data_IF_368819652964
#
_entry.id   IF_368819652964
#
_cell.length_a   1.000
_cell.length_b   1.000
_cell.length_c   1.000
_cell.angle_alpha   90.00
_cell.angle_beta   90.00
_cell.angle_gamma   90.00
#
_symmetry.space_group_name_H-M   'P 1'
#
loop_
_entity.id
_entity.type
_entity.pdbx_description
1 polymer ?
#
# COMPACT_ATOMS: atom_id res chain seq x y z
N UNK A 1 3.80 -23.10 -5.27
CA UNK A 1 4.18 -21.99 -4.96
C UNK A 1 3.37 -21.14 -3.37
N UNK A 2 4.88 -21.08 -2.90
CA UNK A 2 4.63 -20.83 -1.63
C UNK A 2 4.24 -19.53 -1.64
N UNK A 3 3.00 -18.76 -1.03
CA UNK A 3 2.77 -17.81 -0.69
C UNK A 3 3.89 -16.84 -0.12
N UNK A 4 3.46 -15.71 -0.50
CA UNK A 4 4.76 -14.43 0.19
C UNK A 4 4.08 -14.69 1.84
N UNK A 5 5.31 -14.85 2.53
CA UNK A 5 4.97 -14.89 4.01
C UNK A 5 5.52 -13.18 4.26
N UNK A 6 4.28 -12.74 4.68
CA UNK A 6 3.73 -10.90 4.88
C UNK A 6 5.27 -10.82 5.99
N UNK A 7 6.57 -10.32 5.75
CA UNK A 7 7.54 -10.19 6.71
C UNK A 7 7.13 -9.29 7.73
N UNK A 8 7.14 -10.36 8.79
CA UNK A 8 5.92 -9.54 10.11
C UNK A 8 6.94 -8.74 10.81
N UNK A 9 8.44 -8.35 10.44
CA UNK A 9 8.74 -7.16 11.03
C UNK A 9 9.75 -6.46 9.84
N UNK A 10 9.69 -5.48 9.08
CA UNK A 10 10.30 -4.79 8.21
C UNK A 10 11.51 -3.96 8.68
N UNK A 11 12.73 -4.15 8.88
CA UNK A 11 13.72 -3.59 9.22
C UNK A 11 14.09 -2.56 8.20
N UNK A 12 13.89 -0.79 8.63
CA UNK A 12 13.96 -0.22 7.64
C UNK A 12 14.89 0.94 8.24
N UNK A 13 15.51 2.02 7.30
CA UNK A 13 16.67 2.64 7.85
C UNK A 13 15.73 3.85 7.89
N UNK A 14 15.58 4.71 8.90
CA UNK A 14 14.68 6.35 9.20
C UNK A 14 15.24 7.04 8.31
N UNK A 15 16.37 7.25 8.05
CA UNK A 15 16.93 8.15 7.05
C UNK A 15 16.08 7.68 5.91
N UNK A 16 16.06 6.73 5.09
CA UNK A 16 15.91 6.42 4.56
C UNK A 16 13.70 6.60 4.28
N UNK A 17 13.87 6.14 5.15
CA UNK A 17 12.35 6.64 5.02
C UNK A 17 11.23 7.56 5.31
N UNK A 18 12.23 8.82 6.00
CA UNK A 18 12.00 10.00 5.74
C UNK A 18 12.25 10.56 4.34
N UNK A 19 13.33 10.33 3.67
CA UNK A 19 13.44 10.69 2.69
C UNK A 19 12.40 10.49 1.46
N UNK A 20 11.68 9.19 1.32
CA UNK A 20 10.75 8.68 0.84
C UNK A 20 9.41 8.70 1.27
N UNK A 21 9.30 9.59 2.33
CA UNK A 21 7.56 9.80 2.56
C UNK A 21 7.99 11.94 1.86
N UNK A 22 9.20 12.49 1.76
CA UNK A 22 8.96 13.44 1.53
C UNK A 22 8.95 13.09 -0.38
N UNK A 23 9.30 11.91 -0.66
CA UNK A 23 9.20 12.32 -1.95
C UNK A 23 7.65 11.62 -2.21
N UNK A 24 7.21 11.03 -1.68
CA UNK A 24 6.10 10.34 -1.57
C UNK A 24 5.07 11.80 -1.55
N UNK A 25 5.06 12.65 -1.19
CA UNK A 25 4.19 13.54 -1.02
C UNK A 25 4.89 14.50 -2.50
N UNK A 26 5.49 14.47 -3.07
CA UNK A 26 5.90 14.79 -4.55
C UNK A 26 5.73 13.73 -5.90
N UNK A 27 5.84 12.18 -5.42
CA UNK A 27 5.73 11.42 -6.18
C UNK A 27 4.05 11.46 -6.64
N UNK A 28 3.25 11.57 -8.02
CA UNK A 28 2.66 11.90 -8.82
C UNK A 28 1.23 10.57 -7.75
N UNK A 29 0.84 10.35 -6.92
CA UNK A 29 0.11 9.48 -6.26
C UNK A 29 -1.01 9.85 -6.49
N UNK A 30 -2.10 8.57 -6.56
CA UNK A 30 -3.84 9.34 -6.65
C UNK A 30 -3.99 8.24 -5.48
N UNK A 31 -4.48 8.86 -4.57
CA UNK A 31 -4.90 8.43 -3.58
C UNK A 31 -6.72 8.73 -3.71
N UNK A 32 -7.65 7.72 -3.12
CA UNK A 32 -9.08 7.79 -2.56
C UNK A 32 -9.50 6.54 -2.27
N UNK A 33 -10.97 6.80 -2.21
CA UNK A 33 -11.60 5.38 -1.94
C UNK A 33 -12.05 4.52 -3.18
N UNK A 34 -11.85 3.24 -2.82
CA UNK A 34 -12.23 2.55 -4.08
C UNK A 34 -13.06 1.55 -3.46
N UNK A 35 -14.14 0.54 -4.32
CA UNK A 35 -14.68 -0.27 -3.97
C UNK A 35 -14.17 -1.57 -4.42
N UNK A 36 -13.56 -2.21 -3.51
CA UNK A 36 -12.73 -3.35 -4.15
C UNK A 36 -13.67 -5.18 -3.57
N UNK A 37 -13.93 -6.04 -4.20
CA UNK A 37 -14.14 -6.82 -4.23
C UNK A 37 -13.33 -8.52 -3.93
N UNK A 38 -12.96 -9.25 -3.04
CA UNK A 38 -11.73 -9.71 -2.87
C UNK A 38 -12.63 -11.30 -3.26
N UNK A 39 -11.46 -12.44 -3.47
CA UNK A 39 -11.79 -13.37 -4.25
C UNK A 39 -13.06 -14.74 -3.67
N UNK A 40 -12.42 -14.17 -2.18
CA UNK A 40 -13.27 -14.84 -1.30
C UNK A 40 -14.54 -14.64 -0.51
N UNK A 41 -14.63 -13.12 -0.97
CA UNK A 41 -15.94 -12.14 -0.50
C UNK A 41 -16.66 -11.45 -1.47
N UNK A 42 -17.87 -12.01 -1.95
CA UNK A 42 -18.67 -11.71 -2.85
C UNK A 42 -18.93 -10.22 -2.45
N UNK A 43 -18.82 -9.68 -1.60
CA UNK A 43 -19.38 -7.69 -1.50
C UNK A 43 -17.97 -7.53 -1.71
N UNK A 44 -18.89 -6.28 -2.61
CA UNK A 44 -17.98 -5.00 -2.27
C UNK A 44 -17.55 -3.69 -1.31
N UNK A 45 -16.38 -3.84 -1.03
CA UNK A 45 -16.22 -3.53 0.41
C UNK A 45 -14.69 -1.77 0.18
N UNK A 46 -15.68 -0.53 0.68
CA UNK A 46 -15.29 0.89 0.55
C UNK A 46 -13.87 0.42 1.39
N UNK A 47 -12.63 0.61 0.61
CA UNK A 47 -10.86 0.49 1.46
C UNK A 47 -10.64 1.61 0.51
N UNK A 48 -9.64 2.78 1.29
CA UNK A 48 -8.50 3.24 1.12
C UNK A 48 -7.62 3.47 -0.25
N UNK A 49 -7.08 3.62 -0.76
CA UNK A 49 -6.13 3.24 -1.46
C UNK A 49 -4.84 4.18 -2.04
N UNK A 50 -4.07 3.68 -2.25
CA UNK A 50 -2.93 4.68 -3.19
C UNK A 50 -1.87 3.95 -4.35
N UNK A 51 -2.06 4.55 -5.10
CA UNK A 51 -1.66 4.26 -6.25
C UNK A 51 0.33 4.96 -6.66
N UNK A 52 0.81 4.15 -5.90
CA UNK A 52 2.29 4.91 -7.09
C UNK A 52 2.26 4.74 -8.50
N UNK A 53 3.02 5.75 -8.81
CA UNK A 53 3.37 5.39 -10.42
C UNK A 53 5.01 4.80 -10.55
#
# INVERSE_FOLDING_TARGET
MLSPKMQRTIRVNDNQLVMLSERAHYDNSQAGYLHKRSADCSKWQLRWFVLYQ
#
